data_IF_770977761115
#
_entry.id   IF_770977761115
#
_cell.length_a   1.000
_cell.length_b   1.000
_cell.length_c   1.000
_cell.angle_alpha   90.00
_cell.angle_beta   90.00
_cell.angle_gamma   90.00
#
_symmetry.space_group_name_H-M   'P 1'
#
loop_
_entity.id
_entity.type
_entity.pdbx_description
1 polymer ?
#
# COMPACT_ATOMS: atom_id res chain seq x y z
N UNK A 1 -35.51 -10.31 -14.74
CA UNK A 1 -33.77 -10.24 -14.70
C UNK A 1 -32.91 -10.11 -15.30
N UNK A 2 -32.31 -8.93 -15.08
CA UNK A 2 -31.07 -8.46 -15.88
C UNK A 2 -30.13 -9.33 -15.65
N UNK A 3 -29.36 -10.08 -16.34
CA UNK A 3 -28.21 -10.59 -16.44
C UNK A 3 -27.09 -9.28 -16.21
N UNK A 4 -26.46 -9.65 -14.90
CA UNK A 4 -25.50 -8.54 -14.28
C UNK A 4 -24.38 -9.00 -15.23
N UNK A 5 -24.02 -7.73 -16.02
CA UNK A 5 -22.76 -7.52 -17.16
C UNK A 5 -21.30 -8.11 -16.74
N UNK A 6 -21.06 -9.18 -17.81
CA UNK A 6 -19.98 -9.67 -17.14
C UNK A 6 -18.95 -8.79 -17.62
N UNK A 7 -19.00 -8.12 -17.07
CA UNK A 7 -17.86 -6.92 -17.61
C UNK A 7 -16.18 -7.42 -16.79
N UNK A 8 -15.23 -7.02 -17.35
CA UNK A 8 -14.00 -7.24 -16.24
C UNK A 8 -13.94 -6.44 -15.41
N UNK A 9 -13.53 -7.83 -14.50
CA UNK A 9 -13.47 -7.63 -13.01
C UNK A 9 -12.75 -5.87 -12.33
N UNK A 10 -13.42 -5.16 -11.93
CA UNK A 10 -13.11 -4.06 -11.50
C UNK A 10 -12.48 -4.15 -10.12
N UNK A 11 -11.09 -3.75 -9.82
CA UNK A 11 -10.62 -4.69 -8.93
C UNK A 11 -11.20 -3.67 -7.09
N UNK A 12 -11.93 -2.86 -7.45
CA UNK A 12 -12.61 -1.92 -6.06
C UNK A 12 -13.82 -2.79 -5.97
N UNK A 13 -14.24 -3.49 -6.49
CA UNK A 13 -15.49 -4.63 -5.84
C UNK A 13 -14.74 -5.27 -4.82
N UNK A 14 -13.47 -5.93 -4.52
CA UNK A 14 -13.43 -6.84 -3.58
C UNK A 14 -13.36 -6.17 -2.25
N UNK A 15 -13.32 -7.17 -1.51
CA UNK A 15 -13.82 -6.62 -0.34
C UNK A 15 -12.22 -7.00 0.51
N UNK A 16 -12.09 -5.64 1.23
CA UNK A 16 -10.45 -5.72 1.60
C UNK A 16 -9.86 -6.65 2.46
N UNK A 17 -11.22 -7.54 3.16
CA UNK A 17 -10.38 -8.77 4.20
C UNK A 17 -10.63 -9.82 3.17
N UNK A 18 -10.20 -11.06 3.33
CA UNK A 18 -10.54 -12.12 2.58
C UNK A 18 -11.19 -13.43 4.08
N UNK A 19 -10.73 -13.53 5.28
CA UNK A 19 -10.88 -13.74 6.60
C UNK A 19 -11.40 -13.13 7.56
N UNK A 20 -11.58 -13.96 8.56
CA UNK A 20 -11.67 -12.76 10.20
C UNK A 20 -10.63 -12.89 10.85
N UNK A 21 -9.46 -13.41 10.05
CA UNK A 21 -8.43 -12.94 11.35
C UNK A 21 -7.17 -12.20 10.82
N UNK A 22 -7.68 -11.46 10.10
CA UNK A 22 -7.01 -9.83 9.40
C UNK A 22 -6.44 -10.30 8.22
N UNK A 23 -6.36 -11.08 7.48
CA UNK A 23 -5.82 -11.07 6.41
C UNK A 23 -6.13 -10.51 5.33
N UNK A 24 -5.92 -9.40 4.58
CA UNK A 24 -6.08 -8.32 3.79
C UNK A 24 -5.81 -8.91 2.06
N UNK A 25 -6.53 -8.30 1.13
CA UNK A 25 -6.44 -8.52 -0.57
C UNK A 25 -5.88 -7.25 -1.05
N UNK A 26 -4.45 -7.58 -1.07
CA UNK A 26 -3.76 -6.41 -1.49
C UNK A 26 -3.84 -6.13 -3.16
N UNK A 27 -4.32 -5.12 -3.62
CA UNK A 27 -3.58 -4.98 -5.44
C UNK A 27 -2.43 -4.29 -5.86
N UNK A 28 -1.58 -4.55 -6.08
CA UNK A 28 -0.37 -4.75 -6.45
C UNK A 28 -0.63 -3.25 -7.76
N UNK A 29 0.12 -1.85 -7.49
CA UNK A 29 0.29 -1.08 -8.63
C UNK A 29 1.52 -0.99 -8.82
N UNK A 30 2.23 -0.68 -7.85
CA UNK A 30 3.41 -0.40 -7.95
C UNK A 30 4.98 -1.38 -7.78
N UNK A 31 5.35 -2.28 -8.53
CA UNK A 31 6.31 -3.60 -8.51
C UNK A 31 7.63 -3.13 -8.17
N UNK A 32 8.05 -3.61 -6.96
CA UNK A 32 9.67 -3.80 -6.23
C UNK A 32 10.74 -3.36 -7.30
N UNK A 33 11.32 -2.29 -7.57
CA UNK A 33 12.74 -2.57 -8.11
C UNK A 33 12.55 -1.53 -9.63
N UNK A 34 10.96 -0.87 -9.84
CA UNK A 34 10.56 -0.62 -10.66
C UNK A 34 10.64 0.89 -10.48
N UNK A 35 10.94 1.84 -11.53
CA UNK A 35 11.24 3.32 -11.39
C UNK A 35 9.58 3.87 -11.58
N UNK A 36 8.80 3.32 -12.39
CA UNK A 36 7.02 4.04 -12.84
C UNK A 36 6.34 3.49 -11.56
N UNK A 37 5.90 4.50 -11.26
CA UNK A 37 4.30 4.75 -10.61
C UNK A 37 3.59 3.97 -11.33
N UNK A 38 2.78 3.44 -10.69
CA UNK A 38 1.63 2.93 -11.38
C UNK A 38 0.54 3.55 -10.27
N UNK A 39 -0.97 4.02 -11.10
CA UNK A 39 -1.75 3.50 -10.03
C UNK A 39 -3.24 3.47 -10.82
N UNK A 40 -4.13 2.69 -10.27
CA UNK A 40 -5.40 2.46 -10.27
C UNK A 40 -6.09 3.92 -10.96
N UNK A 41 -7.16 3.38 -11.94
CA UNK A 41 -7.65 5.34 -12.19
C UNK A 41 -9.26 4.21 -11.95
N UNK A 42 -10.12 4.79 -10.91
CA UNK A 42 -11.33 4.32 -10.52
C UNK A 42 -12.33 4.58 -11.88
N UNK A 43 -11.70 5.65 -12.29
CA UNK A 43 -13.57 5.99 -13.44
C UNK A 43 -12.89 5.35 -14.76
N UNK A 44 -11.92 4.98 -14.87
CA UNK A 44 -11.57 4.28 -16.37
C UNK A 44 -11.37 2.88 -16.12
N UNK A 45 -11.32 2.54 -14.76
CA UNK A 45 -11.14 0.99 -14.54
C UNK A 45 -9.62 0.75 -14.95
N UNK A 46 -9.14 1.26 -14.98
CA UNK A 46 -7.03 0.67 -15.63
C UNK A 46 -6.36 1.51 -15.01
N UNK A 47 -5.25 0.66 -15.04
CA UNK A 47 -4.10 0.94 -14.29
C UNK A 47 -3.17 1.89 -15.26
N UNK A 48 -2.47 3.38 -14.64
CA UNK A 48 -1.77 4.25 -15.55
C UNK A 48 -0.90 4.88 -15.35
N UNK A 49 0.22 5.12 -15.98
CA UNK A 49 1.49 5.66 -15.56
C UNK A 49 1.18 6.82 -14.51
N UNK A 50 1.56 7.00 -13.48
CA UNK A 50 1.40 8.06 -12.87
C UNK A 50 2.33 9.11 -12.92
N UNK A 51 3.71 8.47 -12.98
CA UNK A 51 5.10 9.18 -12.50
C UNK A 51 5.96 8.23 -12.97
N UNK A 52 7.51 8.64 -13.43
CA UNK A 52 8.55 7.98 -13.55
C UNK A 52 9.91 8.60 -12.43
N UNK A 53 9.95 7.56 -11.88
CA UNK A 53 11.04 8.57 -10.56
C UNK A 53 12.35 8.67 -11.06
N UNK A 54 13.64 9.59 -11.11
CA UNK A 54 14.85 9.83 -11.33
C UNK A 54 15.49 8.57 -11.54
N UNK A 55 16.65 8.65 -12.22
CA UNK A 55 17.35 7.65 -12.60
C UNK A 55 18.58 7.33 -10.83
N UNK A 56 18.46 5.84 -10.23
CA UNK A 56 18.81 5.16 -9.19
C UNK A 56 17.96 5.31 -8.24
N UNK A 57 16.59 5.85 -8.23
CA UNK A 57 15.76 5.57 -7.83
C UNK A 57 14.78 4.64 -7.74
N UNK A 58 14.46 3.46 -7.04
CA UNK A 58 13.38 2.81 -7.41
C UNK A 58 12.06 1.99 -6.22
N UNK A 59 11.25 2.10 -6.29
CA UNK A 59 10.23 1.59 -5.30
C UNK A 59 11.07 0.30 -4.63
N UNK A 60 11.27 0.01 -3.06
CA UNK A 60 12.18 -0.80 -2.38
C UNK A 60 11.65 -2.04 -2.03
N UNK A 61 9.85 -1.59 -2.27
CA UNK A 61 8.88 -2.95 -2.24
C UNK A 61 7.57 -3.15 -3.30
N UNK A 62 7.07 -4.06 -3.08
CA UNK A 62 5.73 -3.85 -3.83
C UNK A 62 4.99 -2.82 -3.10
N UNK A 63 4.43 -2.22 -3.92
CA UNK A 63 3.61 -1.01 -3.23
C UNK A 63 1.66 -1.27 -3.93
N UNK A 64 0.53 -1.10 -3.22
CA UNK A 64 -0.52 -1.76 -3.70
C UNK A 64 -1.33 -0.83 -3.00
N UNK A 65 -2.47 -1.15 -3.10
CA UNK A 65 -4.01 -0.67 -2.59
C UNK A 65 -5.15 -1.43 -1.80
N UNK A 66 -5.50 -0.84 -0.80
CA UNK A 66 -7.05 -2.22 -0.28
C UNK A 66 -7.82 -2.05 -0.92
N UNK A 67 -8.55 -2.72 -1.82
CA UNK A 67 -10.00 -2.45 -2.17
C UNK A 67 -10.70 -2.18 -1.61
N UNK A 68 -11.92 -1.27 -1.71
CA UNK A 68 -13.24 -0.96 -1.11
C UNK A 68 -12.29 -0.12 0.37
N UNK A 69 -11.58 0.59 0.24
CA UNK A 69 -10.95 2.00 1.55
C UNK A 69 -11.20 2.73 0.83
N UNK A 70 -11.58 3.71 1.52
CA UNK A 70 -10.90 5.12 1.12
C UNK A 70 -10.49 5.80 2.66
N UNK A 71 -9.37 6.36 2.55
CA UNK A 71 -8.69 6.94 3.47
C UNK A 71 -9.10 8.34 3.90
N UNK A 72 -8.30 9.35 4.48
CA UNK A 72 -8.93 10.52 4.79
C UNK A 72 -8.73 11.52 4.20
N UNK A 73 -7.57 11.48 3.46
CA UNK A 73 -6.77 11.89 1.76
C UNK A 73 -8.07 11.41 0.65
N UNK A 74 -9.07 10.66 0.75
CA UNK A 74 -9.82 10.04 -0.65
C UNK A 74 -9.52 9.46 -1.21
N UNK A 75 -7.84 8.50 -1.32
CA UNK A 75 -7.48 7.74 -1.97
C UNK A 75 -7.77 6.31 -1.15
N UNK A 76 -7.59 5.26 -1.78
CA UNK A 76 -7.66 4.19 -1.15
C UNK A 76 -6.41 3.56 0.07
N UNK A 77 -6.71 2.76 0.84
CA UNK A 77 -5.13 2.93 1.86
C UNK A 77 -4.35 2.08 0.84
N UNK A 78 -2.92 2.87 1.05
CA UNK A 78 -1.87 2.18 0.74
C UNK A 78 -1.22 0.85 1.50
N UNK A 79 -1.08 0.00 1.13
CA UNK A 79 -0.28 -1.26 1.50
C UNK A 79 1.72 -1.50 0.71
N UNK A 80 2.35 -1.11 2.09
CA UNK A 80 3.17 -1.99 1.40
C UNK A 80 3.53 -3.14 1.64
N UNK A 81 3.71 -4.32 0.53
CA UNK A 81 3.85 -5.65 0.63
C UNK A 81 5.21 -5.89 0.68
N UNK A 82 5.57 -7.14 1.71
CA UNK A 82 7.19 -7.51 1.80
C UNK A 82 6.42 -9.12 0.90
N UNK A 83 7.09 -9.52 0.02
CA UNK A 83 7.55 -10.89 -0.63
C UNK A 83 9.04 -10.97 -1.41
N UNK A 84 8.85 -12.21 -1.10
CA UNK A 84 10.50 -12.78 -2.15
C UNK A 84 11.02 -12.37 -3.58
N UNK A 85 9.83 -12.04 -4.26
CA UNK A 85 9.81 -11.50 -5.63
C UNK A 85 8.68 -10.61 -5.93
N UNK A 86 9.20 -9.45 -6.55
CA UNK A 86 7.93 -8.53 -6.96
C UNK A 86 7.04 -9.16 -7.68
N UNK A 87 5.72 -9.27 -7.47
CA UNK A 87 4.67 -9.38 -8.50
C UNK A 87 4.43 -8.49 -10.02
N UNK A 88 3.12 -8.43 -10.58
CA UNK A 88 2.78 -7.64 -11.46
C UNK A 88 1.87 -6.59 -11.59
N UNK A 89 1.93 -5.59 -12.10
CA UNK A 89 0.35 -4.34 -11.73
C UNK A 89 -0.86 -4.99 -12.48
N UNK A 90 -1.55 -4.52 -11.17
CA UNK A 90 -3.03 -5.26 -11.36
C UNK A 90 -2.95 -6.75 -10.13
N UNK A 91 -2.23 -7.64 -10.13
CA UNK A 91 -2.09 -8.89 -9.36
C UNK A 91 -3.12 -8.75 -7.90
N UNK A 92 -3.26 -9.64 -7.68
CA UNK A 92 -4.25 -9.62 -6.52
C UNK A 92 -3.24 -10.28 -5.86
N UNK A 93 -2.69 -9.90 -4.37
CA UNK A 93 -2.36 -10.82 -3.42
C UNK A 93 -2.84 -10.97 -2.31
N UNK A 94 -3.04 -12.21 -1.68
CA UNK A 94 -3.57 -11.98 0.01
C UNK A 94 -2.57 -12.28 0.19
N UNK A 95 -2.31 -11.33 1.73
CA UNK A 95 -1.57 -10.79 2.67
C UNK A 95 -1.60 -10.58 4.09
N UNK A 96 -1.19 -10.79 4.92
CA UNK A 96 -1.18 -11.08 6.62
C UNK A 96 -0.62 -9.49 6.75
N UNK A 97 -1.46 -9.08 7.71
CA UNK A 97 -1.77 -7.66 8.15
C UNK A 97 -0.33 -7.79 9.28
N UNK A 98 0.61 -6.99 8.94
CA UNK A 98 1.50 -7.11 10.36
C UNK A 98 2.09 -5.55 11.12
N UNK A 99 1.06 -4.71 10.77
CA UNK A 99 0.95 -2.99 11.11
C UNK A 99 0.87 -2.19 10.32
N UNK A 100 1.47 -0.55 10.80
CA UNK A 100 1.15 0.35 9.76
C UNK A 100 2.00 1.61 10.12
N UNK A 101 2.59 1.68 9.06
CA UNK A 101 3.90 3.06 9.28
C UNK A 101 2.71 4.07 9.15
N UNK A 102 3.06 5.01 9.93
CA UNK A 102 2.39 6.34 10.23
C UNK A 102 3.21 7.64 9.61
N UNK A 103 2.27 8.49 8.88
CA UNK A 103 2.92 9.36 8.19
C UNK A 103 2.19 10.59 7.63
N UNK A 104 3.08 11.39 7.81
CA UNK A 104 2.53 13.05 8.05
C UNK A 104 2.85 13.79 6.69
N UNK A 105 2.47 13.76 5.49
CA UNK A 105 2.59 14.68 4.18
C UNK A 105 2.21 15.95 4.59
N UNK A 106 3.30 17.09 4.18
CA UNK A 106 3.01 18.68 4.33
C UNK A 106 2.91 19.09 2.57
N UNK A 107 1.85 19.42 2.24
CA UNK A 107 1.74 20.55 0.94
C UNK A 107 1.58 21.67 0.81
N UNK A 108 2.66 22.12 1.19
CA UNK A 108 2.30 23.58 1.66
C UNK A 108 1.69 24.34 2.90
N UNK A 109 1.11 24.48 2.95
CA UNK A 109 0.51 24.48 4.68
C UNK A 109 -0.56 24.03 4.95
N UNK A 110 -1.07 22.54 4.08
CA UNK A 110 -1.59 21.31 4.45
C UNK A 110 -1.09 20.49 5.08
N UNK A 111 -1.45 19.81 6.21
CA UNK A 111 -1.44 18.92 6.37
C UNK A 111 -1.96 17.38 6.46
N UNK A 112 -1.65 16.69 5.77
CA UNK A 112 -2.48 15.58 5.41
C UNK A 112 -1.87 13.91 5.79
N UNK A 113 -2.53 12.97 6.40
CA UNK A 113 -2.31 11.67 7.39
C UNK A 113 -1.70 10.95 5.41
N UNK A 114 -0.98 9.89 5.66
CA UNK A 114 -0.35 9.37 4.49
C UNK A 114 0.22 8.36 5.32
N UNK A 115 -0.99 7.56 5.76
CA UNK A 115 -0.11 6.38 6.62
C UNK A 115 -0.38 5.02 5.23
N UNK A 116 0.65 3.80 5.64
CA UNK A 116 0.69 3.09 4.85
C UNK A 116 1.41 1.31 5.75
N UNK A 117 -0.17 0.79 5.42
CA UNK A 117 -0.23 -0.77 6.08
C UNK A 117 0.91 -1.00 5.54
N UNK A 118 1.29 -2.23 6.14
CA UNK A 118 2.82 -3.37 5.87
C UNK A 118 1.82 -4.56 6.09
N UNK A 119 1.87 -5.24 5.05
CA UNK A 119 1.89 -6.36 5.32
C UNK A 119 2.27 -7.61 4.01
N UNK A 120 2.86 -8.82 4.49
CA UNK A 120 3.57 -10.00 4.18
C UNK A 120 2.60 -10.74 3.16
N UNK A 121 2.87 -10.82 1.82
CA UNK A 121 2.45 -12.18 1.07
C UNK A 121 1.94 -13.42 1.75
N UNK A 122 0.80 -13.74 1.43
CA UNK A 122 0.43 -15.25 2.42
C UNK A 122 1.48 -16.47 2.09
N UNK A 123 2.27 -16.49 1.09
CA UNK A 123 2.92 -17.44 0.46
C UNK A 123 4.55 -16.91 0.18
N UNK A 124 4.65 -16.44 0.63
CA UNK A 124 6.21 -15.89 0.90
C UNK A 124 7.24 -16.64 1.99
N UNK A 125 8.40 -17.26 1.42
CA UNK A 125 9.12 -17.72 1.78
C UNK A 125 9.82 -17.58 2.87
N UNK A 126 10.74 -15.97 2.62
CA UNK A 126 11.69 -15.21 3.34
C UNK A 126 11.38 -14.67 4.79
N UNK A 127 9.53 -14.13 4.45
CA UNK A 127 8.99 -13.17 5.41
C UNK A 127 8.19 -14.40 6.16
N UNK A 128 7.65 -15.38 5.89
CA UNK A 128 6.82 -16.34 6.44
C UNK A 128 7.18 -16.30 7.73
N UNK A 129 8.11 -16.00 8.22
CA UNK A 129 8.21 -16.16 9.99
C UNK A 129 7.59 -14.51 10.74
N UNK A 130 7.10 -13.30 10.20
CA UNK A 130 7.05 -12.34 10.41
C UNK A 130 5.51 -12.07 10.43
N UNK A 131 5.03 -11.22 11.78
CA UNK A 131 3.68 -11.52 12.03
C UNK A 131 3.45 -10.35 12.53
N UNK A 132 4.45 -9.44 13.38
CA UNK A 132 4.52 -7.91 13.97
C UNK A 132 5.51 -7.22 12.99
N UNK A 133 4.90 -5.83 13.00
CA UNK A 133 5.65 -4.78 12.08
C UNK A 133 7.16 -4.59 13.34
N UNK A 134 7.27 -4.31 14.48
CA UNK A 134 7.99 -5.00 15.13
C UNK A 134 9.15 -6.19 14.91
N UNK A 135 9.11 -7.12 14.42
CA UNK A 135 10.07 -8.07 14.19
C UNK A 135 10.87 -7.31 12.80
N UNK A 136 10.20 -6.27 12.15
CA UNK A 136 11.59 -6.17 11.02
C UNK A 136 12.65 -5.50 11.83
N UNK A 137 13.45 -5.53 10.76
CA UNK A 137 14.99 -4.97 11.23
C UNK A 137 14.94 -3.15 11.33
N UNK A 138 15.32 -2.72 12.50
CA UNK A 138 14.93 -1.08 12.69
C UNK A 138 15.64 -0.71 11.63
N UNK A 139 16.51 -1.29 11.03
CA UNK A 139 17.29 -0.79 9.91
C UNK A 139 16.81 -0.49 8.44
N UNK A 140 15.93 -1.36 7.89
CA UNK A 140 15.04 -1.45 7.28
C UNK A 140 13.81 -0.30 7.24
N UNK A 141 13.30 0.06 8.28
CA UNK A 141 12.17 0.61 8.42
C UNK A 141 12.81 2.29 8.73
N UNK A 142 14.31 2.11 8.40
CA UNK A 142 14.97 3.73 8.40
C UNK A 142 14.81 3.74 7.25
N UNK A 143 15.36 2.86 6.22
CA UNK A 143 15.87 2.77 4.85
C UNK A 143 14.62 3.29 4.25
N UNK A 144 13.15 2.34 4.44
CA UNK A 144 11.74 3.01 4.18
C UNK A 144 12.02 4.22 4.64
N UNK A 145 11.98 5.02 5.72
CA UNK A 145 11.94 6.01 6.05
C UNK A 145 12.26 7.18 5.03
N UNK A 146 13.61 6.89 5.06
CA UNK A 146 14.30 8.11 3.79
C UNK A 146 14.17 7.42 2.71
N UNK A 147 13.34 6.93 1.93
CA UNK A 147 12.78 6.17 0.64
C UNK A 147 11.55 7.51 0.32
N UNK A 148 10.18 7.17 1.67
CA UNK A 148 9.40 8.10 1.96
C UNK A 148 9.99 9.51 1.80
N UNK A 149 10.47 10.31 2.44
CA UNK A 149 10.89 11.39 2.68
C UNK A 149 11.68 11.96 1.26
N UNK A 150 12.87 10.94 0.62
CA UNK A 150 13.25 11.62 -0.70
C UNK A 150 12.28 11.56 -1.59
N UNK A 151 11.21 10.48 -2.27
CA UNK A 151 10.33 10.37 -2.66
C UNK A 151 9.44 12.16 -2.20
N UNK A 152 8.83 12.06 -1.17
CA UNK A 152 8.31 13.03 -1.32
C UNK A 152 8.83 14.49 -1.76
N UNK A 153 10.26 15.04 -1.18
CA UNK A 153 11.05 15.81 -1.02
C UNK A 153 11.08 16.30 -3.35
N UNK A 154 11.19 14.78 -3.75
CA UNK A 154 10.96 15.21 -5.23
C UNK A 154 9.65 15.54 -6.05
N UNK A 155 8.89 15.36 -4.99
CA UNK A 155 7.11 16.12 -5.58
C UNK A 155 7.05 17.97 -4.96
N UNK A 156 8.30 18.42 -4.10
CA UNK A 156 8.49 19.65 -3.64
C UNK A 156 7.46 19.57 -2.24
N UNK A 157 7.26 18.48 -1.48
CA UNK A 157 6.25 18.39 -0.52
C UNK A 157 7.48 17.34 0.59
N UNK A 158 7.35 17.68 1.99
CA UNK A 158 7.61 17.29 2.79
C UNK A 158 7.12 15.97 3.35
N UNK A 159 7.73 14.52 3.72
CA UNK A 159 7.16 13.85 4.31
C UNK A 159 8.09 13.33 5.70
N UNK A 160 7.29 13.38 7.23
CA UNK A 160 7.57 12.86 8.41
C UNK A 160 6.83 11.83 9.16
N UNK A 161 7.82 10.01 9.00
CA UNK A 161 7.09 9.34 10.09
C UNK A 161 6.84 9.99 11.37
N UNK A 162 5.38 9.70 11.52
CA UNK A 162 5.32 9.33 13.00
C UNK A 162 5.39 8.76 13.99
N UNK A 163 5.06 7.28 13.77
CA UNK A 163 5.83 6.06 13.87
C UNK A 163 5.44 4.55 13.33
N UNK A 164 5.27 3.47 14.16
CA UNK A 164 5.49 2.42 13.64
C UNK A 164 4.56 1.99 14.85
N UNK A 165 2.84 1.57 13.73
CA UNK A 165 1.69 0.97 15.00
C UNK A 165 1.64 -0.82 14.66
N UNK A 166 1.11 -1.26 15.47
CA UNK A 166 0.59 -2.83 15.24
C UNK A 166 -0.48 -3.14 14.86
N UNK A 167 -0.71 -4.58 14.42
CA UNK A 167 -1.84 -4.34 13.72
C UNK A 167 -3.15 -4.49 13.93
N UNK A 168 -3.34 -4.03 15.70
CA UNK A 168 -4.54 -3.46 16.04
C UNK A 168 -4.89 -2.29 15.49
N UNK A 169 -3.96 -1.25 15.51
CA UNK A 169 -3.87 0.31 15.36
C UNK A 169 -4.48 0.26 13.53
N UNK A 170 -3.66 -1.09 12.91
CA UNK A 170 -3.76 -1.29 11.17
C UNK A 170 -5.02 -1.50 10.83
N UNK A 171 -6.01 -2.75 11.58
CA UNK A 171 -6.69 -2.88 11.75
C UNK A 171 -8.28 -1.56 11.75
N UNK A 172 -8.29 -0.83 12.98
CA UNK A 172 -8.88 0.24 13.08
C UNK A 172 -8.88 1.15 11.56
N UNK A 173 -8.07 1.87 11.31
CA UNK A 173 -8.07 2.50 9.57
C UNK A 173 -9.05 1.92 8.90
N UNK A 174 -8.83 0.42 8.76
CA UNK A 174 -9.55 -0.37 7.59
C UNK A 174 -11.34 -0.22 8.12
N UNK A 175 -11.47 -0.55 9.14
CA UNK A 175 -12.46 -0.13 9.45
C UNK A 175 -13.30 1.28 9.45
N UNK A 176 -12.61 2.23 9.84
CA UNK A 176 -12.79 3.35 9.56
C UNK A 176 -12.50 4.01 8.11
N UNK A 177 -12.14 3.04 7.34
CA UNK A 177 -12.22 3.62 5.68
C UNK A 177 -13.80 3.52 5.24
N UNK A 178 -14.14 4.77 4.63
CA UNK A 178 -15.00 4.64 3.89
C UNK A 178 -15.40 3.64 2.87
N UNK A 179 -16.27 3.30 2.30
CA UNK A 179 -16.67 2.41 1.72
C UNK A 179 -17.22 2.52 0.23
#
# INVERSE_FOLDING_TARGET
>A
MAKKSKSMTDPMRLKPLRKTDGDVQVIVETPRGCRNKFAFDPEQKIFSLKKVLPAGMAFPYDFGFLPKTLAGDGDAIDVLLLMDEPAFTGCLVPARLIGVIEGEQIDGKEKIRNDRLVAVAEMSHEYAHLRKLSQLPKRLLKELEEFFVNYHRLEGKEYRLLGCRGTSVAMNLINEAKT
#
